data_IF_551977562830
#
_entry.id   IF_551977562830
#
_cell.length_a   1.000
_cell.length_b   1.000
_cell.length_c   1.000
_cell.angle_alpha   90.00
_cell.angle_beta   90.00
_cell.angle_gamma   90.00
#
_symmetry.space_group_name_H-M   'P 1'
#
loop_
_entity.id
_entity.type
_entity.pdbx_description
1 polymer ?
#
# COMPACT_ATOMS: atom_id res chain seq x y z
N UNK A 1 -16.44 -13.72 15.50
CA UNK A 1 -15.09 -13.18 14.70
C UNK A 1 -14.36 -12.19 15.48
N UNK A 2 -13.01 -12.88 16.21
CA UNK A 2 -12.06 -11.80 16.81
C UNK A 2 -11.94 -10.51 16.83
N UNK A 3 -11.76 -9.93 17.73
CA UNK A 3 -12.01 -8.09 17.48
C UNK A 3 -11.34 -7.31 16.57
N UNK A 4 -9.42 -8.32 16.27
CA UNK A 4 -8.48 -7.97 15.73
C UNK A 4 -9.29 -8.01 14.22
N UNK A 5 -9.90 -9.26 14.27
CA UNK A 5 -9.93 -9.78 12.38
C UNK A 5 -11.00 -8.41 11.88
N UNK A 6 -11.95 -7.91 12.67
CA UNK A 6 -13.14 -6.89 12.38
C UNK A 6 -12.31 -6.01 11.99
N UNK A 7 -10.68 -5.14 12.59
CA UNK A 7 -10.70 -3.82 12.05
C UNK A 7 -9.42 -4.39 10.77
N UNK A 8 -8.70 -5.68 10.74
CA UNK A 8 -8.37 -5.99 9.45
C UNK A 8 -9.28 -6.45 7.98
N UNK A 9 -10.61 -6.85 8.60
CA UNK A 9 -11.81 -6.95 7.44
C UNK A 9 -12.46 -5.25 7.03
N UNK A 10 -12.29 -4.16 8.02
CA UNK A 10 -12.34 -3.11 7.81
C UNK A 10 -11.48 -2.27 6.67
N UNK A 11 -10.01 -3.08 6.56
CA UNK A 11 -9.25 -2.27 5.77
C UNK A 11 -9.16 -3.05 4.66
N UNK A 12 -9.80 -4.19 4.25
CA UNK A 12 -9.88 -4.90 2.90
C UNK A 12 -11.23 -4.43 2.76
N UNK A 13 -11.83 -3.68 3.21
CA UNK A 13 -13.44 -2.70 2.59
C UNK A 13 -12.55 -1.81 2.73
N UNK A 14 -12.26 -0.93 3.19
CA UNK A 14 -11.28 0.30 2.56
C UNK A 14 -10.64 0.16 1.37
N UNK A 15 -9.98 -0.60 1.01
CA UNK A 15 -9.37 -0.64 -0.69
C UNK A 15 -9.76 -0.21 -1.69
N UNK A 16 -11.52 -0.94 -1.64
CA UNK A 16 -12.70 -1.05 -2.76
C UNK A 16 -13.05 0.80 -2.62
N UNK A 17 -13.19 0.79 -1.64
CA UNK A 17 -14.36 2.25 -1.30
C UNK A 17 -12.73 3.35 -1.76
N UNK A 18 -11.38 3.25 -1.50
CA UNK A 18 -10.81 4.15 -1.70
C UNK A 18 -10.43 4.45 -3.17
N UNK A 19 -10.49 3.58 -3.52
CA UNK A 19 -9.99 3.08 -5.32
C UNK A 19 -11.34 3.98 -5.92
N UNK A 20 -12.55 3.49 -5.84
CA UNK A 20 -13.49 4.82 -6.20
C UNK A 20 -13.52 5.79 -5.92
N UNK A 21 -13.30 6.41 -4.24
CA UNK A 21 -13.12 7.87 -4.06
C UNK A 21 -11.88 8.40 -5.46
N UNK A 22 -11.18 7.94 -5.45
CA UNK A 22 -10.28 8.10 -6.24
C UNK A 22 -10.48 7.92 -7.54
N UNK A 23 -11.18 7.47 -8.27
CA UNK A 23 -11.28 7.38 -9.39
C UNK A 23 -12.68 7.82 -10.25
N UNK A 24 -13.83 8.09 -9.35
CA UNK A 24 -14.96 8.36 -9.88
C UNK A 24 -14.98 9.93 -10.38
N UNK A 25 -14.02 10.54 -9.31
CA UNK A 25 -13.89 11.82 -10.46
C UNK A 25 -12.81 12.00 -11.44
N UNK A 26 -11.87 11.33 -11.38
CA UNK A 26 -11.18 11.38 -12.90
C UNK A 26 -12.12 10.65 -13.82
N UNK A 27 -12.59 9.55 -13.78
CA UNK A 27 -13.88 9.11 -15.20
C UNK A 27 -14.75 9.92 -15.38
N UNK A 28 -15.69 11.11 -14.30
CA UNK A 28 -16.36 11.70 -14.84
C UNK A 28 -16.00 13.19 -15.02
N UNK A 29 -14.91 13.51 -14.97
CA UNK A 29 -14.25 14.94 -15.04
C UNK A 29 -14.44 16.29 -14.44
N UNK A 30 -14.96 16.08 -13.19
CA UNK A 30 -15.74 16.31 -12.34
C UNK A 30 -14.91 17.38 -11.19
N UNK A 31 -14.77 18.29 -11.93
CA UNK A 31 -13.91 19.52 -10.50
C UNK A 31 -14.39 19.08 -8.48
N UNK A 32 -15.92 19.53 -9.08
CA UNK A 32 -16.62 19.73 -7.16
C UNK A 32 -16.14 18.11 -6.93
N UNK A 33 -16.21 16.88 -7.51
CA UNK A 33 -16.36 15.38 -6.97
C UNK A 33 -14.72 15.44 -6.77
N UNK A 34 -13.86 15.92 -7.57
CA UNK A 34 -12.51 15.99 -7.35
C UNK A 34 -11.80 16.81 -5.86
N UNK A 35 -12.37 17.89 -5.64
CA UNK A 35 -12.12 18.55 -4.61
C UNK A 35 -12.66 17.97 -3.29
N UNK A 36 -13.67 17.46 -3.05
CA UNK A 36 -14.27 16.30 -2.31
C UNK A 36 -13.27 15.55 -2.36
N UNK A 37 -13.14 14.39 -3.02
CA UNK A 37 -12.07 13.44 -2.95
C UNK A 37 -10.79 13.33 -2.67
N UNK A 38 -10.17 14.72 -2.58
CA UNK A 38 -9.00 15.35 -1.97
C UNK A 38 -9.30 15.26 -0.76
N UNK A 39 -10.23 15.95 -0.14
CA UNK A 39 -10.59 16.29 1.32
C UNK A 39 -10.92 14.99 1.64
N UNK A 40 -11.05 13.88 0.76
CA UNK A 40 -11.24 12.71 2.25
C UNK A 40 -10.25 11.42 1.81
N UNK A 41 -9.12 11.70 0.87
CA UNK A 41 -8.50 10.35 0.37
C UNK A 41 -7.54 10.70 1.50
N UNK A 42 -6.42 11.30 2.09
CA UNK A 42 -5.62 11.27 3.86
C UNK A 42 -6.01 11.11 4.23
N UNK A 43 -7.16 11.81 4.74
CA UNK A 43 -8.33 11.22 6.30
C UNK A 43 -8.16 9.92 6.21
N UNK A 44 -8.93 9.15 4.98
CA UNK A 44 -9.04 8.18 4.61
C UNK A 44 -7.83 6.57 5.11
N UNK A 45 -7.06 7.50 4.13
CA UNK A 45 -5.15 6.33 4.17
C UNK A 45 -5.05 6.73 5.56
N UNK A 46 -4.90 7.65 6.39
CA UNK A 46 -4.51 7.79 7.78
C UNK A 46 -5.19 6.93 8.82
N UNK A 47 -6.86 6.99 8.42
CA UNK A 47 -7.50 6.21 9.91
C UNK A 47 -7.13 4.37 8.89
N UNK A 48 -6.90 4.35 7.86
CA UNK A 48 -6.48 2.68 7.53
C UNK A 48 -5.05 2.51 8.05
N UNK A 49 -4.31 3.28 7.71
CA UNK A 49 -3.20 2.99 9.06
C UNK A 49 -3.10 3.34 10.49
N UNK A 50 -3.86 4.09 11.48
CA UNK A 50 -4.00 4.09 12.19
C UNK A 50 -4.65 2.43 12.66
N UNK A 51 -5.87 2.20 12.35
CA UNK A 51 -5.97 0.82 12.58
C UNK A 51 -5.76 -0.04 12.41
N UNK A 52 -4.69 -0.54 11.65
CA UNK A 52 -3.36 -1.23 11.84
C UNK A 52 -2.72 -1.58 12.63
N UNK A 53 -1.96 -0.14 13.15
CA UNK A 53 -1.58 0.01 14.50
C UNK A 53 -2.18 -0.47 15.69
N UNK A 54 -3.52 0.20 15.89
CA UNK A 54 -4.80 -0.65 17.30
C UNK A 54 -4.65 -2.02 17.06
N UNK A 55 -4.72 -2.43 15.59
CA UNK A 55 -5.00 -4.24 16.16
C UNK A 55 -3.64 -4.77 16.33
N UNK A 56 -2.41 -4.79 15.67
CA UNK A 56 -1.30 -5.18 16.71
C UNK A 56 -1.04 -5.17 18.29
N UNK A 57 -1.91 -3.96 18.28
CA UNK A 57 -1.68 -3.76 19.89
C UNK A 57 -2.92 -4.38 20.58
N UNK A 58 -4.01 -4.75 20.34
CA UNK A 58 -4.71 -5.24 20.91
C UNK A 58 -4.83 -6.63 21.16
N UNK A 59 -4.48 -7.04 19.87
CA UNK A 59 -3.88 -8.90 19.72
C UNK A 59 -2.75 -9.11 20.55
N UNK A 60 -2.05 -8.17 20.39
CA UNK A 60 -0.82 -8.72 21.87
C UNK A 60 -1.15 -8.80 23.12
N UNK A 61 -1.86 -7.62 23.28
CA UNK A 61 -2.38 -7.10 24.92
C UNK A 61 -3.64 -8.67 25.60
N UNK A 62 -4.41 -9.01 24.35
CA UNK A 62 -5.46 -9.93 24.94
C UNK A 62 -4.62 -11.36 24.50
N UNK A 63 -3.55 -11.54 23.92
CA UNK A 63 -3.21 -13.19 23.40
C UNK A 63 -4.33 -13.77 22.66
N UNK A 64 -4.72 -12.82 21.71
CA UNK A 64 -6.00 -13.19 20.52
C UNK A 64 -4.93 -13.61 19.24
N UNK A 65 -3.72 -13.94 19.75
CA UNK A 65 -2.94 -14.81 18.03
C UNK A 65 -3.42 -15.73 17.23
N UNK A 66 -4.38 -15.54 16.34
CA UNK A 66 -4.88 -16.44 15.70
C UNK A 66 -4.15 -17.18 14.31
N UNK A 67 -3.44 -18.18 14.09
CA UNK A 67 -3.14 -18.45 12.54
C UNK A 67 -4.06 -17.50 11.55
N UNK A 68 -5.20 -17.53 11.42
CA UNK A 68 -5.90 -17.15 10.44
C UNK A 68 -5.41 -15.13 10.01
N UNK A 69 -5.19 -14.98 11.67
CA UNK A 69 -4.87 -13.32 11.74
C UNK A 69 -3.51 -13.10 11.45
N UNK A 70 -2.85 -14.46 11.14
CA UNK A 70 -1.12 -14.13 10.89
C UNK A 70 -0.78 -13.76 9.18
N UNK A 71 -1.88 -14.69 8.80
CA UNK A 71 -2.01 -14.74 7.12
C UNK A 71 -2.87 -13.48 6.73
N UNK A 72 -4.37 -13.03 6.85
CA UNK A 72 -5.02 -12.01 7.20
C UNK A 72 -4.98 -10.82 7.20
N UNK A 73 -3.77 -10.24 8.28
CA UNK A 73 -3.32 -9.09 8.48
C UNK A 73 -2.67 -8.48 7.18
N UNK A 74 -1.29 -9.30 7.08
CA UNK A 74 -0.59 -9.07 5.91
C UNK A 74 -1.02 -9.35 3.89
N UNK A 75 -2.20 -9.95 3.98
CA UNK A 75 -3.29 -9.65 2.65
C UNK A 75 -3.76 -8.38 2.66
N UNK A 76 -4.50 -7.94 4.47
CA UNK A 76 -5.00 -6.63 4.22
C UNK A 76 -4.35 -5.63 3.50
N UNK A 77 -2.64 -5.66 4.20
CA UNK A 77 -2.15 -4.34 4.19
C UNK A 77 -1.75 -4.12 2.64
N UNK A 78 -1.12 -5.64 1.84
CA UNK A 78 -0.99 -5.67 0.37
C UNK A 78 -2.53 -5.21 -0.23
N UNK A 79 -3.19 -5.77 0.21
CA UNK A 79 -4.47 -5.33 -0.89
C UNK A 79 -4.73 -3.75 -1.16
N UNK A 80 -4.75 -3.00 0.60
CA UNK A 80 -4.44 -1.71 0.41
C UNK A 80 -3.45 -0.45 0.06
N UNK A 81 -2.34 -1.49 -0.27
CA UNK A 81 -1.45 -0.40 -0.56
C UNK A 81 -0.92 -0.62 -2.18
N UNK A 82 -1.43 -2.29 -2.91
CA UNK A 82 -1.33 -1.84 -4.28
C UNK A 82 -2.56 -1.11 -4.79
N UNK A 83 -3.45 -1.03 -4.03
CA UNK A 83 -4.58 -0.26 -4.38
C UNK A 83 -4.65 1.66 -4.48
N UNK A 84 -3.44 1.66 -3.35
CA UNK A 84 -3.04 2.73 -3.41
C UNK A 84 -2.00 3.17 -4.45
N UNK A 85 -0.91 2.17 -4.68
CA UNK A 85 -0.09 2.32 -6.37
C UNK A 85 -0.98 1.83 -7.31
N UNK A 86 -2.28 1.15 -7.85
CA UNK A 86 -2.45 1.17 -9.03
C UNK A 86 -3.56 2.50 -9.22
N UNK A 87 -4.05 3.46 -7.72
CA UNK A 87 -4.10 5.05 -8.37
C UNK A 87 -2.97 5.91 -8.37
N UNK A 88 -1.49 5.35 -8.18
CA UNK A 88 -0.91 6.45 -8.24
C UNK A 88 -0.03 6.09 -9.55
N UNK A 89 -0.96 5.66 -10.74
CA UNK A 89 -0.65 5.71 -12.10
C UNK A 89 -1.33 6.32 -12.86
N UNK A 90 -2.03 7.35 -11.79
CA UNK A 90 -3.10 8.29 -12.62
C UNK A 90 -2.94 9.48 -12.13
N UNK A 91 -3.69 10.86 -12.22
CA UNK A 91 -3.77 11.79 -12.05
C UNK A 91 -5.21 12.06 -11.97
N UNK A 92 -6.03 12.95 -11.78
CA UNK A 92 -7.01 13.80 -12.29
C UNK A 92 -6.33 14.82 -13.44
N UNK A 93 -5.60 15.49 -13.17
CA UNK A 93 -5.23 16.27 -14.61
C UNK A 93 -4.30 15.22 -15.47
N UNK A 94 -4.98 15.22 -16.64
CA UNK A 94 -3.47 14.65 -17.65
C UNK A 94 -2.79 15.69 -18.15
N UNK A 95 -3.07 17.00 -17.80
CA UNK A 95 -2.16 17.76 -18.73
C UNK A 95 -1.14 18.24 -17.49
N UNK A 96 -1.38 18.14 -16.79
CA UNK A 96 -0.16 18.58 -15.52
C UNK A 96 1.02 16.89 -15.28
N UNK A 97 -0.09 15.87 -15.48
CA UNK A 97 0.68 14.67 -14.89
C UNK A 97 0.08 13.65 -15.34
N UNK A 98 0.10 13.51 -17.21
CA UNK A 98 -0.03 12.56 -17.96
C UNK A 98 0.36 11.09 -17.60
N UNK A 99 1.36 11.09 -16.99
CA UNK A 99 2.01 9.81 -17.03
C UNK A 99 1.64 9.11 -15.40
N UNK A 100 1.22 9.93 -14.65
CA UNK A 100 0.67 9.25 -13.22
C UNK A 100 2.45 9.97 -12.04
N UNK A 101 2.33 9.26 -10.77
CA UNK A 101 3.35 9.39 -9.86
C UNK A 101 4.38 8.07 -9.72
N UNK A 102 3.86 7.07 -10.15
CA UNK A 102 4.18 5.88 -10.29
C UNK A 102 4.33 5.14 -11.71
N UNK A 103 5.63 4.52 -11.95
CA UNK A 103 5.76 4.04 -13.43
C UNK A 103 5.10 2.48 -13.41
N UNK A 104 4.46 2.29 -14.54
CA UNK A 104 3.93 0.76 -14.38
C UNK A 104 4.66 -0.62 -14.09
N UNK A 105 6.29 -0.08 -14.40
CA UNK A 105 6.98 -0.94 -14.08
C UNK A 105 7.73 -1.31 -12.84
N UNK A 106 7.71 -0.08 -12.04
CA UNK A 106 7.39 -0.37 -10.14
C UNK A 106 6.23 -0.81 -9.98
N UNK A 107 5.17 -0.41 -10.98
CA UNK A 107 4.14 -1.13 -9.47
C UNK A 107 4.02 -3.05 -10.31
N UNK A 108 4.27 -3.40 -11.45
CA UNK A 108 4.20 -4.67 -11.42
C UNK A 108 5.28 -5.84 -10.91
N UNK A 109 6.07 -4.90 -10.79
CA UNK A 109 7.79 -5.11 -9.54
C UNK A 109 6.90 -5.59 -8.41
N UNK A 110 6.52 -4.26 -7.82
CA UNK A 110 5.69 -4.63 -6.46
C UNK A 110 4.88 -5.92 -6.48
N UNK A 111 3.73 -5.45 -7.05
CA UNK A 111 2.71 -6.76 -7.51
C UNK A 111 3.43 -8.11 -7.16
N UNK A 112 4.13 -8.37 -8.21
CA UNK A 112 4.28 -9.95 -8.40
C UNK A 112 5.66 -10.03 -6.68
N UNK A 113 5.95 -9.37 -6.64
CA UNK A 113 6.67 -9.57 -5.00
C UNK A 113 5.46 -9.70 -3.58
N UNK A 114 4.62 -8.97 -3.63
CA UNK A 114 3.91 -9.18 -2.89
C UNK A 114 2.77 -10.33 -3.07
N UNK A 115 2.40 -10.55 -4.25
CA UNK A 115 1.80 -12.04 -4.34
C UNK A 115 2.52 -13.03 -3.92
N UNK A 116 3.75 -13.51 -4.03
CA UNK A 116 4.98 -14.19 -4.22
C UNK A 116 5.16 -14.64 -2.69
N UNK A 117 5.30 -13.11 -1.65
CA UNK A 117 5.45 -13.57 -0.33
C UNK A 117 4.13 -13.81 0.36
N UNK A 118 3.27 -13.43 -0.09
CA UNK A 118 1.81 -13.88 0.37
C UNK A 118 1.41 -15.43 0.44
N UNK A 119 1.80 -16.25 -1.25
CA UNK A 119 2.05 -17.51 -1.49
C UNK A 119 2.98 -18.33 -0.45
N UNK A 120 4.04 -17.73 -0.28
CA UNK A 120 5.12 -18.30 0.53
C UNK A 120 4.60 -18.52 2.25
N UNK A 121 4.39 -17.40 2.43
CA UNK A 121 3.46 -16.99 4.07
C UNK A 121 2.27 -18.12 3.94
N UNK A 122 1.45 -18.80 3.30
CA UNK A 122 0.46 -19.57 3.27
C UNK A 122 0.92 -21.09 3.26
N UNK A 123 1.58 -21.39 2.06
CA UNK A 123 2.42 -22.34 2.23
C UNK A 123 3.27 -22.55 3.75
N UNK A 124 4.27 -21.84 3.89
CA UNK A 124 5.10 -21.68 5.49
C UNK A 124 4.01 -22.28 6.56
N UNK A 125 2.74 -21.69 6.64
CA UNK A 125 1.88 -22.14 7.70
C UNK A 125 1.51 -23.29 7.58
N UNK A 126 0.94 -23.41 5.84
CA UNK A 126 0.32 -24.94 6.12
C UNK A 126 1.41 -26.01 6.45
N UNK A 127 2.57 -25.53 6.31
CA UNK A 127 3.59 -27.15 6.89
C UNK A 127 3.72 -26.60 8.69
N UNK A 128 3.38 -25.52 9.02
CA UNK A 128 2.85 -25.64 10.97
C UNK A 128 4.16 -24.37 11.42
N UNK A 129 4.65 -23.56 10.19
CA UNK A 129 5.97 -22.64 10.04
C UNK A 129 5.23 -21.03 10.19
N UNK A 130 4.88 -20.55 11.13
CA UNK A 130 4.50 -18.78 10.89
C UNK A 130 5.61 -17.85 10.49
N UNK A 131 5.99 -17.49 9.35
CA UNK A 131 6.71 -16.40 8.79
C UNK A 131 6.64 -15.03 9.68
N UNK A 132 7.61 -14.61 10.41
CA UNK A 132 7.33 -13.27 11.03
C UNK A 132 7.80 -12.32 10.81
N UNK A 133 7.37 -11.37 10.93
CA UNK A 133 8.11 -9.83 10.27
C UNK A 133 9.51 -9.71 10.37
N UNK A 134 10.28 -9.66 9.47
CA UNK A 134 12.10 -9.03 9.66
C UNK A 134 11.83 -7.61 9.56
N UNK A 135 13.26 -7.10 9.92
CA UNK A 135 13.65 -5.71 9.88
C UNK A 135 13.30 -5.29 8.68
N UNK A 136 13.94 -5.75 7.52
CA UNK A 136 13.87 -4.98 6.34
C UNK A 136 12.31 -4.87 5.83
N UNK A 137 11.13 -6.03 6.40
CA UNK A 137 9.92 -5.48 5.64
C UNK A 137 9.44 -4.84 6.51
N UNK A 138 9.49 -4.16 7.81
CA UNK A 138 9.20 -3.03 8.88
C UNK A 138 9.75 -1.80 7.23
N UNK A 139 10.86 -1.73 7.33
CA UNK A 139 11.24 -0.44 6.21
C UNK A 139 10.65 -0.03 5.36
N UNK A 140 10.55 -1.85 4.01
CA UNK A 140 9.41 -1.50 3.17
C UNK A 140 8.39 -1.07 3.30
N UNK A 141 7.88 -1.25 4.41
CA UNK A 141 6.21 -0.64 4.49
C UNK A 141 6.37 0.86 4.98
N UNK A 142 7.13 1.30 5.63
CA UNK A 142 7.18 2.75 6.10
C UNK A 142 7.44 3.69 4.14
N UNK A 143 8.37 3.11 4.13
CA UNK A 143 8.38 3.33 2.51
C UNK A 143 6.82 3.52 1.94
N UNK A 144 6.22 2.09 1.54
CA UNK A 144 5.25 2.02 0.99
C UNK A 144 3.88 3.13 1.37
N UNK A 145 4.33 3.17 2.35
CA UNK A 145 3.31 4.72 3.57
C UNK A 145 4.04 5.63 3.16
N UNK A 146 4.96 6.21 3.10
CA UNK A 146 5.51 7.42 3.12
C UNK A 146 5.08 8.05 1.26
N UNK A 147 5.64 6.96 0.52
CA UNK A 147 5.19 7.53 -0.54
C UNK A 147 3.78 7.72 -1.27
N UNK A 148 2.65 6.61 -0.46
CA UNK A 148 1.57 6.93 -0.80
C UNK A 148 1.28 8.41 -0.42
N UNK A 149 1.39 8.83 0.96
CA UNK A 149 0.92 10.14 1.29
C UNK A 149 1.57 11.02 0.62
N UNK A 150 2.75 11.43 -0.07
CA UNK A 150 3.61 12.18 -0.94
C UNK A 150 2.87 11.47 -2.47
N UNK A 151 2.37 11.02 -2.96
CA UNK A 151 1.60 10.96 -3.97
C UNK A 151 0.39 11.45 -4.13
N UNK A 152 -1.14 11.07 -2.30
CA UNK A 152 -1.75 11.74 -2.37
C UNK A 152 -1.61 13.49 -1.79
N UNK A 153 -0.57 13.36 -1.74
CA UNK A 153 -0.29 15.24 -1.08
C UNK A 153 0.19 16.04 -2.39
N UNK A 154 0.46 15.62 -3.17
CA UNK A 154 0.31 16.00 -4.66
C UNK A 154 -0.51 16.47 -5.44
N UNK A 155 -1.49 15.25 -5.51
CA UNK A 155 -2.71 14.90 -6.16
C UNK A 155 -3.79 15.83 -5.90
N UNK A 156 -3.48 15.61 -4.01
CA UNK A 156 -4.68 16.55 -3.52
C UNK A 156 -4.54 18.37 -4.19
N UNK A 157 -3.36 18.74 -4.32
CA UNK A 157 -2.88 19.87 -4.36
C UNK A 157 -3.63 20.29 -5.85
N UNK A 158 -3.51 19.26 -7.07
CA UNK A 158 -3.85 19.60 -8.17
C UNK A 158 -5.69 19.20 -8.56
N UNK A 159 -6.12 18.59 -7.13
CA UNK A 159 -7.38 18.60 -7.64
C UNK A 159 -8.57 19.48 -6.47
N UNK A 160 -7.68 20.20 -5.47
CA UNK A 160 -8.00 21.31 -4.94
C UNK A 160 -8.31 22.96 -5.83
N UNK A 161 -7.48 22.72 -6.86
CA UNK A 161 -7.04 24.13 -7.70
C UNK A 161 -6.81 25.36 -6.83
N UNK A 162 -6.16 25.51 -5.90
CA UNK A 162 -5.14 25.98 -5.16
C UNK A 162 -4.66 27.49 -5.80
N UNK A 163 -4.92 28.53 -5.61
CA UNK A 163 -4.39 29.68 -6.38
C UNK A 163 -2.86 29.64 -6.06
N UNK A 164 -2.13 28.53 -5.97
CA UNK A 164 -0.95 28.25 -6.28
C UNK A 164 -0.79 27.79 -7.45
N UNK A 165 0.28 28.17 -8.46
CA UNK A 165 0.85 28.24 -9.45
C UNK A 165 1.61 26.93 -9.39
N UNK A 166 1.50 25.60 -9.35
CA UNK A 166 2.20 24.69 -8.96
C UNK A 166 3.30 23.82 -10.60
N UNK A 167 2.70 24.41 -11.32
CA UNK A 167 3.14 23.84 -13.06
C UNK A 167 4.49 24.01 -13.04
N UNK A 168 5.32 25.03 -12.59
CA UNK A 168 6.86 24.73 -13.08
C UNK A 168 7.28 23.87 -11.88
N UNK A 169 7.16 23.36 -10.78
CA UNK A 169 7.57 22.47 -9.37
C UNK A 169 6.89 21.26 -10.07
N UNK A 170 6.10 20.95 -10.99
CA UNK A 170 5.64 19.55 -11.65
C UNK A 170 7.10 18.32 -11.57
N UNK A 171 7.86 18.86 -12.78
CA UNK A 171 8.96 18.04 -12.98
C UNK A 171 9.90 17.79 -11.77
N UNK A 172 10.14 18.27 -10.63
CA UNK A 172 10.87 18.02 -9.84
C UNK A 172 9.95 17.05 -8.92
N UNK A 173 8.59 17.53 -8.66
CA UNK A 173 7.32 16.68 -7.80
C UNK A 173 7.39 15.19 -8.11
N UNK A 174 7.52 15.17 -9.87
CA UNK A 174 7.30 13.84 -10.54
C UNK A 174 8.77 13.19 -10.04
N UNK A 175 9.70 13.45 -10.11
CA UNK A 175 11.05 12.95 -9.96
C UNK A 175 11.26 12.70 -8.46
N UNK A 176 10.98 13.32 -7.42
CA UNK A 176 10.24 12.89 -6.17
C UNK A 176 9.99 11.38 -5.98
N UNK A 177 8.67 11.66 -7.01
CA UNK A 177 7.91 10.57 -6.82
C UNK A 177 8.33 9.15 -7.15
N UNK A 178 8.80 9.24 -8.76
CA UNK A 178 9.60 7.92 -9.40
C UNK A 178 10.44 7.60 -8.43
N UNK A 179 11.63 8.64 -7.84
CA UNK A 179 12.59 7.99 -6.85
C UNK A 179 12.05 6.99 -5.81
N UNK A 180 11.23 7.63 -4.76
CA UNK A 180 10.06 7.57 -3.87
C UNK A 180 9.55 5.79 -4.32
N UNK A 181 9.35 5.35 -5.58
CA UNK A 181 8.74 4.25 -5.94
C UNK A 181 9.82 3.06 -6.31
N UNK A 182 11.05 3.96 -6.93
CA UNK A 182 12.17 3.26 -7.13
C UNK A 182 12.72 2.49 -5.92
N UNK A 183 12.70 3.45 -4.93
CA UNK A 183 13.25 2.84 -3.42
C UNK A 183 12.23 1.97 -3.03
N UNK A 184 11.04 1.99 -3.22
CA UNK A 184 9.94 1.32 -2.70
C UNK A 184 10.36 -0.76 -3.00
N UNK A 185 10.44 -0.72 -4.71
CA UNK A 185 10.85 -1.58 -5.47
C UNK A 185 11.94 -2.26 -4.75
N UNK A 186 13.29 -1.38 -4.78
CA UNK A 186 14.44 -1.98 -4.32
C UNK A 186 14.43 -2.83 -2.46
N UNK A 187 13.81 -1.83 -1.81
CA UNK A 187 13.59 -2.07 -0.42
C UNK A 187 12.36 -3.67 -0.82
N UNK A 188 11.38 -3.76 -1.13
CA UNK A 188 10.47 -4.85 -1.44
C UNK A 188 11.38 -6.07 -1.62
N UNK A 189 12.54 -5.71 -2.87
CA UNK A 189 13.12 -7.26 -3.66
C UNK A 189 14.22 -7.70 -2.60
N UNK A 190 15.18 -6.42 -1.42
CA UNK A 190 15.97 -6.83 -0.76
C UNK A 190 15.07 -7.89 0.35
N UNK A 191 14.15 -7.26 0.74
CA UNK A 191 13.46 -7.69 1.88
C UNK A 191 12.81 -8.77 1.49
N UNK A 192 12.44 -9.60 0.43
CA UNK A 192 12.15 -10.47 -0.57
C UNK A 192 13.16 -11.73 -0.58
N UNK A 193 14.23 -11.32 -0.84
CA UNK A 193 15.95 -12.06 -0.65
C UNK A 193 16.20 -12.39 0.28
N UNK A 194 16.23 -11.26 1.71
CA UNK A 194 16.33 -12.00 2.87
C UNK A 194 15.06 -13.10 3.47
N UNK A 195 14.03 -12.96 2.86
CA UNK A 195 12.89 -14.18 3.45
C UNK A 195 13.28 -15.36 2.98
N UNK A 196 13.34 -15.32 1.58
CA UNK A 196 13.61 -16.74 0.86
C UNK A 196 14.92 -16.92 1.37
N UNK A 197 16.09 -16.61 1.71
CA UNK A 197 17.38 -16.97 2.43
C UNK A 197 17.12 -17.65 3.89
N UNK A 198 16.17 -16.78 4.66
CA UNK A 198 16.28 -17.55 5.88
C UNK A 198 14.96 -18.80 6.00
N UNK A 199 13.91 -18.40 5.06
CA UNK A 199 13.26 -19.78 5.17
C UNK A 199 12.81 -20.56 3.99
N UNK A 200 14.27 -20.92 3.36
CA UNK A 200 15.01 -21.86 2.11
C UNK A 200 14.91 -23.60 2.38
N UNK A 201 14.82 -23.70 3.86
CA UNK A 201 14.79 -25.02 4.20
C UNK A 201 13.45 -25.58 4.46
N UNK A 202 12.53 -24.40 4.44
CA UNK A 202 10.94 -25.08 5.01
C UNK A 202 10.87 -25.64 3.52
N UNK A 203 10.98 -25.21 2.15
CA UNK A 203 11.14 -25.59 1.09
C UNK A 203 11.63 -26.84 0.55
N UNK A 204 12.63 -26.93 1.43
CA UNK A 204 13.76 -28.56 0.54
C UNK A 204 12.95 -29.14 1.63
N UNK A 205 12.25 -29.88 2.26
CA UNK A 205 11.69 -30.73 2.90
C UNK A 205 10.19 -31.37 1.86
N UNK A 206 10.50 -31.09 0.74
CA UNK A 206 10.06 -32.07 -0.30
C UNK A 206 11.05 -33.29 -0.47
N UNK A 207 11.16 -34.40 0.61
CA UNK A 207 10.61 -35.87 -0.17
C UNK A 207 10.17 -37.08 -0.02
#
# INVERSE_FOLDING_TARGET
MKTSNKFTLARVCFAPVFFFIYFIPVWAQNENLAKISACIMIPLLALAQLTDYFDGHYARKNGEVSDFGKLFDPFADVMLNLTLFACAQHSFSAVLNPAGYMPAVCFVLILYREFTMNFLRMVAVSRGTAIAARKGGKLKTVFYIASGFYMLAVESFIRLDTNIDISAYMPTLHTVAYVMFAVCVLLSYISFIDYIRAFAGIFKQEK
#
